data_IF_373069253961
#
_entry.id   IF_373069253961
#
_cell.length_a   1.000
_cell.length_b   1.000
_cell.length_c   1.000
_cell.angle_alpha   90.00
_cell.angle_beta   90.00
_cell.angle_gamma   90.00
#
_symmetry.space_group_name_H-M   'P 1'
#
loop_
_entity.id
_entity.type
_entity.pdbx_description
1 polymer ?
#
# COMPACT_ATOMS: atom_id res chain seq x y z
N UNK A 1 -11.40 69.56 46.50
CA UNK A 1 -10.93 67.99 46.10
C UNK A 1 -11.10 67.25 44.22
N UNK A 2 -10.18 67.74 43.95
CA UNK A 2 -10.03 67.56 42.19
C UNK A 2 -7.99 66.91 42.47
N UNK A 3 -7.66 67.81 43.28
CA UNK A 3 -5.78 67.41 42.98
C UNK A 3 -5.27 66.08 43.67
N UNK A 4 -6.15 65.90 44.40
CA UNK A 4 -5.80 64.48 44.72
C UNK A 4 -6.00 62.99 44.19
N UNK A 5 -7.74 63.05 43.28
CA UNK A 5 -7.60 62.01 41.75
C UNK A 5 -6.43 62.48 41.07
N UNK A 6 -6.06 63.44 40.39
CA UNK A 6 -4.93 63.17 39.92
C UNK A 6 -3.60 62.69 39.96
N UNK A 7 -2.94 62.51 41.37
CA UNK A 7 -2.00 61.93 41.74
C UNK A 7 -2.49 60.22 41.87
N UNK A 8 -3.32 59.98 42.21
CA UNK A 8 -3.51 58.48 42.14
C UNK A 8 -3.82 58.09 40.94
N UNK A 9 -3.85 59.11 39.43
CA UNK A 9 -3.97 58.48 38.27
C UNK A 9 -2.57 58.17 37.97
N UNK A 10 -1.35 59.54 38.25
CA UNK A 10 -0.19 58.89 37.90
C UNK A 10 0.53 57.94 38.87
N UNK A 11 -0.20 57.31 39.88
CA UNK A 11 0.56 56.45 40.76
C UNK A 11 0.06 54.97 40.08
N UNK A 12 -1.32 55.36 39.24
CA UNK A 12 -1.48 53.66 38.31
C UNK A 12 -0.65 53.95 37.10
N UNK A 13 -0.68 55.00 36.76
CA UNK A 13 0.08 54.45 35.29
C UNK A 13 2.03 54.62 35.36
N UNK A 14 2.45 54.50 36.99
CA UNK A 14 3.60 54.07 36.52
C UNK A 14 4.17 52.57 37.49
N UNK A 15 2.91 52.08 37.41
CA UNK A 15 3.15 50.57 38.27
C UNK A 15 2.83 49.78 36.76
N UNK A 16 1.71 50.33 35.59
CA UNK A 16 1.85 49.88 34.46
C UNK A 16 3.63 50.27 33.51
N UNK A 17 4.71 50.78 33.20
CA UNK A 17 5.96 51.10 32.65
C UNK A 17 6.67 50.18 33.42
N UNK A 18 6.93 49.38 34.68
CA UNK A 18 8.03 48.46 35.36
C UNK A 18 7.89 46.81 34.50
N UNK A 19 6.61 46.75 34.35
CA UNK A 19 6.80 45.04 33.46
C UNK A 19 7.04 44.97 32.10
N UNK A 20 8.58 45.98 32.15
CA UNK A 20 9.02 45.63 30.73
C UNK A 20 10.73 45.23 30.78
N UNK A 21 10.50 43.72 31.16
CA UNK A 21 11.62 43.27 30.88
C UNK A 21 11.79 42.90 29.40
N UNK A 22 12.50 43.68 28.41
CA UNK A 22 13.23 43.88 27.69
C UNK A 22 14.29 43.25 28.12
N UNK A 23 15.07 42.13 28.13
CA UNK A 23 16.17 41.61 28.09
C UNK A 23 16.21 39.98 27.90
N UNK A 24 17.20 40.05 26.48
CA UNK A 24 18.17 39.03 26.13
C UNK A 24 17.59 37.38 25.67
N UNK A 25 17.14 37.23 24.43
CA UNK A 25 17.79 36.02 24.13
C UNK A 25 18.55 34.73 24.65
N UNK A 26 16.88 34.02 24.96
CA UNK A 26 16.53 32.13 25.21
C UNK A 26 15.49 32.23 24.33
N UNK A 27 15.70 32.06 22.98
CA UNK A 27 14.91 30.96 22.09
C UNK A 27 14.35 30.75 22.99
N UNK A 28 12.56 30.72 23.49
CA UNK A 28 11.99 29.74 23.76
C UNK A 28 12.13 29.03 22.45
N UNK A 29 13.13 27.81 22.51
CA UNK A 29 13.20 26.86 22.34
C UNK A 29 12.11 25.76 22.29
N UNK A 30 11.14 26.07 21.45
CA UNK A 30 10.04 25.27 21.04
C UNK A 30 10.86 23.66 20.93
N UNK A 31 10.78 22.97 21.98
CA UNK A 31 11.59 21.49 22.06
C UNK A 31 10.41 21.34 20.58
N UNK A 32 11.16 20.64 20.01
CA UNK A 32 11.16 19.46 18.78
C UNK A 32 10.98 18.44 19.50
N UNK A 33 10.06 17.72 19.78
CA UNK A 33 9.58 16.67 20.61
C UNK A 33 10.05 15.65 20.01
N UNK A 34 11.47 15.44 20.50
CA UNK A 34 12.61 14.36 20.68
C UNK A 34 12.25 13.05 19.79
N UNK A 35 12.18 13.07 18.44
CA UNK A 35 13.06 11.92 17.81
C UNK A 35 14.25 12.13 17.56
N UNK A 36 15.49 11.98 18.53
CA UNK A 36 16.74 12.02 18.57
C UNK A 36 17.15 10.34 18.87
N UNK A 37 17.78 10.04 17.17
CA UNK A 37 18.52 8.87 17.21
C UNK A 37 19.53 8.09 18.52
N UNK A 38 19.74 7.01 18.80
CA UNK A 38 20.47 6.80 20.10
C UNK A 38 21.79 7.56 19.38
N UNK A 39 21.82 7.75 18.14
CA UNK A 39 23.65 8.37 17.71
C UNK A 39 23.30 9.75 17.88
N UNK A 40 22.33 10.55 18.48
CA UNK A 40 22.47 12.24 18.94
C UNK A 40 21.98 13.02 17.27
N UNK A 41 22.47 12.77 16.65
CA UNK A 41 21.70 13.25 15.27
C UNK A 41 20.25 12.73 14.72
N UNK A 42 19.81 14.70 14.32
CA UNK A 42 18.32 14.76 14.67
C UNK A 42 17.80 13.69 13.11
N UNK A 43 16.59 13.32 13.20
CA UNK A 43 15.97 13.22 11.41
C UNK A 43 15.85 14.09 10.43
N UNK A 44 15.93 13.77 9.51
CA UNK A 44 15.99 14.91 8.15
C UNK A 44 16.43 16.13 8.65
N UNK A 45 17.73 16.32 8.60
CA UNK A 45 18.06 17.33 8.53
C UNK A 45 18.76 17.82 6.99
N UNK A 46 19.07 19.12 6.60
CA UNK A 46 19.51 19.08 5.49
C UNK A 46 21.16 18.64 4.76
N UNK A 47 21.95 18.95 6.21
CA UNK A 47 23.09 18.45 6.47
C UNK A 47 23.11 17.03 7.43
N UNK A 48 22.44 16.25 7.20
CA UNK A 48 22.14 15.17 7.62
C UNK A 48 22.27 13.89 7.24
N UNK A 49 22.46 12.77 7.33
CA UNK A 49 22.20 11.59 6.83
C UNK A 49 20.86 10.64 7.28
N UNK A 50 20.46 11.16 8.20
CA UNK A 50 19.31 10.47 9.01
C UNK A 50 17.96 10.54 7.85
N UNK A 51 17.43 9.48 8.25
CA UNK A 51 15.99 9.54 7.47
C UNK A 51 14.40 10.19 8.25
N UNK A 52 13.64 10.91 7.63
CA UNK A 52 12.65 11.40 8.02
C UNK A 52 11.97 9.87 9.18
N UNK A 53 12.42 10.31 10.20
CA UNK A 53 11.30 9.60 11.52
C UNK A 53 9.64 9.32 11.37
N UNK A 54 8.96 9.92 10.11
CA UNK A 54 7.44 9.77 10.14
C UNK A 54 7.39 8.44 9.82
N UNK A 55 6.47 7.94 11.29
CA UNK A 55 6.01 6.65 11.18
C UNK A 55 4.94 6.21 10.06
N UNK A 56 5.42 5.54 8.85
CA UNK A 56 3.82 5.33 8.10
C UNK A 56 2.92 4.13 8.60
N UNK A 57 1.37 4.88 8.70
CA UNK A 57 0.29 4.24 9.21
C UNK A 57 0.18 3.67 7.67
N UNK A 58 0.26 2.10 7.96
CA UNK A 58 -0.17 1.32 7.05
C UNK A 58 -1.41 0.89 6.49
N UNK A 59 -1.79 1.94 5.43
CA UNK A 59 -3.26 1.51 4.67
C UNK A 59 -3.39 0.30 4.22
N UNK A 60 -4.47 -0.36 4.05
CA UNK A 60 -4.56 -1.48 3.31
C UNK A 60 -5.45 -1.04 2.27
N UNK A 61 -5.18 -2.48 1.18
CA UNK A 61 -5.66 -2.06 -0.07
C UNK A 61 -7.54 -2.07 0.09
N UNK A 62 -8.02 -1.52 -1.30
CA UNK A 62 -9.47 -1.97 -1.25
C UNK A 62 -10.28 -2.61 -0.80
N UNK A 63 -10.86 -3.33 -0.14
CA UNK A 63 -11.63 -4.68 0.33
C UNK A 63 -10.58 -5.53 1.00
N UNK A 64 -9.43 -5.30 1.88
CA UNK A 64 -8.55 -5.79 3.03
C UNK A 64 -8.77 -5.20 4.55
N UNK A 65 -9.05 -6.15 5.26
CA UNK A 65 -8.73 -5.73 6.54
C UNK A 65 -7.36 -6.28 7.30
N UNK A 66 -7.55 -5.09 8.18
CA UNK A 66 -6.12 -5.24 8.81
C UNK A 66 -6.18 -5.96 9.88
N UNK A 67 -5.31 -7.59 10.05
CA UNK A 67 -5.65 -8.20 11.41
C UNK A 67 -4.33 -8.17 11.74
N UNK A 68 -4.04 -7.86 13.47
CA UNK A 68 -3.20 -7.50 13.80
C UNK A 68 -2.30 -8.78 14.53
N UNK A 69 -0.88 -8.02 14.63
CA UNK A 69 -0.09 -9.41 14.83
C UNK A 69 -0.36 -9.79 16.45
N UNK A 70 -0.35 -10.95 16.71
CA UNK A 70 -0.45 -11.51 17.57
C UNK A 70 -0.34 -13.05 18.09
N UNK A 71 -0.68 -13.73 19.35
CA UNK A 71 -0.79 -14.77 19.28
C UNK A 71 -1.80 -15.69 19.46
N UNK A 72 -2.35 -16.50 18.33
CA UNK A 72 -3.70 -17.55 18.93
C UNK A 72 -3.37 -19.07 19.10
N UNK A 73 -4.21 -18.96 19.40
CA UNK A 73 -4.34 -20.82 19.69
C UNK A 73 -4.97 -21.48 18.41
N UNK A 74 -4.00 -22.44 17.51
CA UNK A 74 -4.53 -22.98 16.17
C UNK A 74 -4.95 -24.44 16.29
N UNK A 75 -6.11 -24.78 16.01
CA UNK A 75 -6.79 -26.30 16.50
C UNK A 75 -7.96 -26.13 17.52
N UNK A 76 -8.72 -27.66 17.29
CA UNK A 76 -9.75 -27.90 18.16
C UNK A 76 -9.54 -27.78 19.79
N UNK A 77 -9.74 -26.18 20.47
CA UNK A 77 -9.69 -25.73 21.50
C UNK A 77 -10.69 -26.35 22.21
N UNK A 78 -12.08 -27.11 21.66
CA UNK A 78 -12.94 -27.40 22.52
C UNK A 78 -12.86 -29.29 22.51
N UNK A 79 -13.34 -30.06 23.39
CA UNK A 79 -13.35 -31.24 23.63
C UNK A 79 -14.43 -31.86 22.86
N UNK A 80 -13.78 -32.40 21.35
CA UNK A 80 -14.48 -33.81 20.67
C UNK A 80 -14.73 -34.89 21.65
N UNK A 81 -16.52 -35.55 21.44
CA UNK A 81 -16.71 -36.58 21.39
C UNK A 81 -16.15 -37.90 21.12
N UNK A 82 -15.63 -37.47 19.79
CA UNK A 82 -15.37 -38.38 19.04
C UNK A 82 -13.84 -38.76 19.07
N UNK A 83 -12.98 -37.87 19.95
CA UNK A 83 -11.71 -37.83 19.85
C UNK A 83 -11.13 -38.17 18.59
N UNK A 84 -11.29 -37.27 17.84
CA UNK A 84 -10.34 -37.56 16.34
C UNK A 84 -9.20 -36.96 16.62
N UNK A 85 -7.84 -37.52 15.89
CA UNK A 85 -6.79 -37.55 16.63
C UNK A 85 -6.31 -36.60 15.48
N UNK A 86 -6.78 -35.42 15.31
CA UNK A 86 -6.28 -34.73 14.08
C UNK A 86 -5.69 -33.00 14.15
N UNK A 87 -6.32 -32.36 15.40
CA UNK A 87 -6.13 -31.06 15.72
C UNK A 87 -5.90 -30.94 16.53
N UNK A 88 -4.50 -31.31 17.13
CA UNK A 88 -4.17 -31.16 18.63
C UNK A 88 -3.82 -29.40 18.52
N UNK A 89 -4.13 -28.68 19.61
CA UNK A 89 -3.85 -26.81 19.74
C UNK A 89 -2.38 -26.46 19.74
N UNK A 90 -1.85 -26.09 19.38
CA UNK A 90 -0.71 -25.12 19.09
C UNK A 90 -0.88 -23.26 18.73
N UNK A 91 -0.10 -23.01 19.77
CA UNK A 91 0.16 -21.94 20.00
C UNK A 91 0.78 -21.06 18.80
N UNK A 92 0.58 -19.93 18.10
CA UNK A 92 0.91 -19.75 16.75
C UNK A 92 1.62 -18.25 16.72
N UNK A 93 2.56 -17.69 16.78
CA UNK A 93 2.77 -16.17 16.81
C UNK A 93 2.74 -15.68 15.31
N UNK A 94 1.87 -14.57 14.84
CA UNK A 94 1.59 -14.25 13.70
C UNK A 94 2.00 -12.77 13.67
N UNK A 95 3.04 -12.14 12.71
CA UNK A 95 2.87 -10.61 12.54
C UNK A 95 1.61 -9.98 11.96
N UNK A 96 1.46 -9.14 12.02
CA UNK A 96 0.52 -8.27 11.50
C UNK A 96 -0.08 -8.07 9.89
N UNK A 97 -0.67 -8.51 9.44
CA UNK A 97 -1.21 -8.49 7.95
C UNK A 97 -2.50 -8.25 7.24
N UNK A 98 -2.61 -7.93 6.43
CA UNK A 98 -4.02 -7.14 5.68
C UNK A 98 -4.35 -8.53 5.12
N UNK A 99 -5.61 -9.07 5.00
CA UNK A 99 -6.24 -10.23 4.70
C UNK A 99 -7.78 -9.43 3.41
N UNK A 100 -7.99 -10.16 2.29
CA UNK A 100 -9.11 -10.00 1.81
C UNK A 100 -10.27 -10.21 2.42
N UNK A 101 -11.29 -9.34 2.59
CA UNK A 101 -12.74 -9.35 3.46
C UNK A 101 -13.52 -10.14 2.93
N UNK A 102 -13.72 -10.58 1.33
CA UNK A 102 -14.19 -11.74 0.64
C UNK A 102 -13.69 -12.38 -0.39
N UNK A 103 -14.00 -13.45 -0.61
CA UNK A 103 -13.44 -14.07 -1.51
C UNK A 103 -13.31 -13.40 -3.21
N UNK A 104 -12.19 -13.98 -3.64
CA UNK A 104 -12.02 -13.19 -5.23
C UNK A 104 -13.51 -13.25 -5.95
N UNK A 105 -13.99 -12.20 -6.26
CA UNK A 105 -15.20 -12.86 -7.73
C UNK A 105 -14.87 -13.02 -9.09
N UNK A 106 -16.06 -13.18 -9.54
CA UNK A 106 -15.43 -13.53 -10.83
C UNK A 106 -15.54 -11.98 -11.58
N UNK A 107 -15.87 -11.28 -11.90
CA UNK A 107 -15.52 -9.70 -12.10
C UNK A 107 -14.16 -9.42 -11.97
N UNK A 108 -13.60 -9.51 -10.62
CA UNK A 108 -12.15 -9.39 -10.43
C UNK A 108 -11.35 -10.53 -11.32
N UNK A 109 -11.75 -11.60 -11.23
CA UNK A 109 -10.60 -12.42 -12.17
C UNK A 109 -11.07 -12.17 -13.89
N UNK A 110 -12.17 -11.44 -14.32
CA UNK A 110 -12.07 -11.58 -15.77
C UNK A 110 -11.55 -10.22 -15.78
N UNK A 111 -11.17 -8.84 -14.86
CA UNK A 111 -10.30 -7.86 -14.96
C UNK A 111 -8.71 -8.26 -15.28
N UNK A 112 -8.12 -8.95 -14.13
CA UNK A 112 -7.05 -9.96 -14.32
C UNK A 112 -7.07 -10.41 -15.98
N UNK A 113 -7.76 -11.50 -16.38
CA UNK A 113 -8.08 -11.66 -17.44
C UNK A 113 -7.89 -10.96 -18.63
N UNK A 114 -8.68 -9.73 -18.45
CA UNK A 114 -8.29 -8.50 -19.54
C UNK A 114 -7.22 -7.62 -19.55
N UNK A 115 -6.45 -8.29 -18.48
CA UNK A 115 -5.00 -7.05 -18.28
C UNK A 115 -4.21 -8.40 -19.14
N UNK A 116 -4.21 -9.32 -18.57
CA UNK A 116 -3.83 -10.65 -19.73
C UNK A 116 -3.69 -9.90 -20.98
N UNK A 117 -4.85 -10.36 -21.22
CA UNK A 117 -4.71 -9.89 -23.55
C UNK A 117 -4.54 -9.08 -23.77
N UNK A 118 -4.44 -7.72 -22.73
CA UNK A 118 -4.20 -6.41 -23.39
C UNK A 118 -2.29 -6.30 -23.13
N UNK A 119 -1.67 -7.20 -21.86
CA UNK A 119 -0.65 -7.22 -21.86
C UNK A 119 0.19 -8.13 -22.83
N UNK A 120 -0.59 -9.66 -23.21
CA UNK A 120 -0.06 -11.09 -23.69
C UNK A 120 -0.96 -11.05 -24.64
N UNK A 121 -1.08 -10.08 -26.15
CA UNK A 121 -2.12 -10.82 -27.27
C UNK A 121 -2.02 -12.01 -27.51
N UNK A 122 -3.04 -12.57 -27.58
CA UNK A 122 -3.42 -14.04 -28.14
C UNK A 122 -3.05 -14.32 -29.74
N UNK A 123 -3.21 -13.37 -30.00
CA UNK A 123 -2.70 -12.91 -31.98
C UNK A 123 -1.42 -13.84 -31.91
N UNK A 124 -0.42 -13.33 -30.86
CA UNK A 124 0.98 -14.03 -30.86
C UNK A 124 1.12 -15.31 -30.60
N UNK A 125 1.58 -16.45 -31.28
CA UNK A 125 1.40 -17.61 -31.10
C UNK A 125 2.48 -17.97 -29.79
N UNK A 126 3.60 -16.86 -29.10
CA UNK A 126 4.38 -16.63 -28.56
C UNK A 126 3.50 -16.54 -27.04
N UNK A 127 3.08 -16.31 -26.93
CA UNK A 127 1.42 -15.78 -25.57
C UNK A 127 0.35 -16.48 -25.32
N UNK A 128 -0.22 -16.92 -26.80
CA UNK A 128 -1.34 -18.10 -26.48
C UNK A 128 -1.47 -19.01 -25.37
N UNK A 129 -0.59 -19.59 -24.78
CA UNK A 129 -0.45 -20.39 -23.88
C UNK A 129 -0.64 -19.77 -22.26
N UNK A 130 -0.24 -18.77 -22.14
CA UNK A 130 -0.28 -17.43 -20.59
C UNK A 130 -1.90 -17.69 -20.98
N UNK A 131 -2.77 -16.81 -21.43
CA UNK A 131 -3.79 -16.88 -21.81
C UNK A 131 -4.82 -18.08 -21.81
N UNK A 132 -4.55 -19.07 -22.28
CA UNK A 132 -5.11 -20.05 -21.76
C UNK A 132 -5.21 -21.05 -20.76
N UNK A 133 -3.42 -21.03 -19.93
CA UNK A 133 -3.53 -21.41 -19.14
C UNK A 133 -3.57 -20.65 -17.82
N UNK A 134 -4.38 -19.56 -17.88
CA UNK A 134 -5.06 -18.46 -16.62
C UNK A 134 -6.47 -18.64 -16.64
N UNK A 135 -6.70 -19.28 -17.31
CA UNK A 135 -8.96 -19.19 -17.90
C UNK A 135 -9.16 -20.82 -16.89
N UNK A 136 -9.72 -20.35 -16.16
CA UNK A 136 -10.26 -21.13 -14.82
C UNK A 136 -11.40 -22.09 -15.75
N UNK A 137 -10.69 -23.92 -14.66
CA UNK A 137 -11.53 -25.05 -15.71
C UNK A 137 -12.79 -24.69 -15.52
N UNK A 138 -13.84 -24.42 -16.75
CA UNK A 138 -15.07 -24.65 -16.72
C UNK A 138 -15.45 -26.38 -16.83
N UNK A 139 -14.97 -27.11 -16.93
CA UNK A 139 -15.81 -28.74 -16.64
C UNK A 139 -15.76 -29.02 -15.33
N UNK A 140 -15.42 -28.46 -14.22
CA UNK A 140 -16.06 -29.15 -12.98
C UNK A 140 -17.27 -29.09 -12.71
N UNK A 141 -17.96 -28.34 -14.02
CA UNK A 141 -19.97 -28.16 -13.73
C UNK A 141 -20.25 -29.44 -15.12
N UNK A 142 -19.23 -30.10 -15.40
CA UNK A 142 -19.91 -31.02 -16.40
C UNK A 142 -20.51 -32.11 -15.36
N UNK A 143 -21.54 -32.14 -14.83
CA UNK A 143 -21.36 -33.31 -14.25
C UNK A 143 -23.03 -33.86 -14.45
N UNK A 144 -23.49 -35.24 -14.91
CA UNK A 144 -24.49 -35.75 -15.55
C UNK A 144 -25.53 -35.62 -14.52
N UNK A 145 -25.50 -35.93 -13.10
CA UNK A 145 -26.43 -35.51 -12.18
C UNK A 145 -26.78 -34.44 -11.61
N UNK A 146 -25.68 -33.03 -12.03
CA UNK A 146 -26.37 -32.00 -11.94
C UNK A 146 -27.81 -31.50 -12.28
N UNK A 147 -28.92 -30.70 -11.41
CA UNK A 147 -29.69 -30.68 -12.05
C UNK A 147 -29.43 -29.18 -12.87
N UNK A 148 -28.21 -28.33 -12.81
CA UNK A 148 -28.05 -26.84 -13.36
C UNK A 148 -27.07 -27.13 -14.25
N UNK A 149 -26.90 -26.46 -15.93
CA UNK A 149 -25.87 -26.56 -16.35
C UNK A 149 -25.02 -25.55 -16.42
N UNK A 150 -23.83 -25.00 -15.43
CA UNK A 150 -22.82 -23.79 -15.22
C UNK A 150 -21.54 -23.51 -16.12
N UNK A 151 -21.40 -24.67 -16.48
CA UNK A 151 -20.32 -24.61 -17.58
C UNK A 151 -19.99 -23.72 -18.21
N UNK A 152 -20.72 -22.97 -19.33
CA UNK A 152 -21.00 -21.24 -19.89
C UNK A 152 -21.40 -20.07 -19.51
N UNK A 153 -22.00 -20.69 -18.33
CA UNK A 153 -22.94 -19.12 -17.52
C UNK A 153 -21.67 -18.70 -16.60
N UNK A 154 -21.55 -19.32 -15.48
CA UNK A 154 -20.91 -18.84 -14.76
C UNK A 154 -19.98 -18.23 -14.26
N UNK A 155 -18.79 -18.43 -15.16
CA UNK A 155 -18.06 -17.45 -15.56
C UNK A 155 -18.13 -16.30 -16.08
N UNK A 156 -18.71 -16.30 -17.48
CA UNK A 156 -18.88 -15.17 -18.57
C UNK A 156 -20.26 -14.69 -18.39
N UNK A 157 -21.40 -15.03 -18.06
CA UNK A 157 -22.66 -13.79 -17.65
C UNK A 157 -22.52 -13.22 -16.54
N UNK A 158 -22.49 -12.20 -16.65
CA UNK A 158 -22.76 -11.11 -16.02
C UNK A 158 -23.97 -11.29 -14.44
N UNK A 159 -24.77 -12.21 -14.51
CA UNK A 159 -25.23 -12.74 -13.31
C UNK A 159 -24.31 -12.99 -12.23
N UNK A 160 -23.78 -13.78 -12.66
CA UNK A 160 -22.36 -14.09 -11.64
C UNK A 160 -21.09 -13.46 -11.31
N UNK A 161 -20.85 -12.06 -11.85
CA UNK A 161 -19.68 -11.30 -11.58
C UNK A 161 -19.78 -11.03 -9.99
N UNK A 162 -20.43 -11.39 -8.89
CA UNK A 162 -19.94 -10.65 -7.66
C UNK A 162 -20.40 -12.05 -6.87
N UNK A 163 -19.95 -13.45 -7.54
CA UNK A 163 -20.14 -14.65 -7.18
C UNK A 163 -18.19 -15.13 -7.55
N UNK A 164 -17.90 -16.07 -5.91
CA UNK A 164 -16.47 -16.58 -6.23
C UNK A 164 -16.14 -17.17 -6.95
N UNK A 165 -15.00 -16.57 -7.98
CA UNK A 165 -14.20 -17.56 -8.52
C UNK A 165 -13.96 -19.16 -8.07
N UNK A 166 -14.35 -19.73 -9.14
CA UNK A 166 -14.43 -21.25 -9.23
C UNK A 166 -13.55 -22.30 -10.29
N UNK A 167 -13.16 -23.35 -10.00
CA UNK A 167 -12.24 -23.87 -11.02
C UNK A 167 -10.74 -23.24 -11.43
N UNK A 168 -10.45 -22.58 -10.38
CA UNK A 168 -8.92 -22.14 -10.28
C UNK A 168 -8.14 -23.08 -9.31
N UNK A 169 -7.03 -23.62 -10.11
CA UNK A 169 -5.85 -24.16 -9.61
C UNK A 169 -5.02 -23.69 -8.38
N UNK A 170 -4.49 -23.58 -7.61
CA UNK A 170 -3.41 -23.09 -6.72
C UNK A 170 -2.21 -22.31 -7.16
N UNK A 171 -1.79 -22.75 -8.40
CA UNK A 171 -0.86 -21.65 -9.39
C UNK A 171 -0.99 -20.58 -9.80
N UNK A 172 -2.66 -20.76 -11.00
CA UNK A 172 -3.41 -19.86 -11.16
C UNK A 172 -3.56 -18.28 -10.29
N UNK A 173 -4.13 -19.10 -9.02
CA UNK A 173 -4.59 -18.41 -7.59
C UNK A 173 -3.25 -17.41 -7.02
N UNK A 174 -1.87 -17.59 -7.19
CA UNK A 174 -0.80 -17.10 -6.88
C UNK A 174 -0.29 -16.37 -7.59
N UNK A 175 -1.02 -16.40 -8.94
CA UNK A 175 -0.37 -15.62 -10.53
C UNK A 175 -1.13 -14.82 -10.23
N UNK A 176 -2.63 -14.64 -9.97
CA UNK A 176 -3.71 -13.77 -9.44
C UNK A 176 -3.09 -13.00 -8.64
N UNK A 177 -2.56 -13.33 -7.44
CA UNK A 177 -2.06 -12.45 -6.28
C UNK A 177 -0.63 -11.33 -6.70
N UNK A 178 0.31 -11.94 -7.51
CA UNK A 178 1.17 -11.49 -7.88
C UNK A 178 0.57 -9.97 -8.76
N UNK A 179 -0.17 -10.51 -9.76
CA UNK A 179 -0.81 -9.44 -10.86
C UNK A 179 -1.23 -8.34 -9.70
N UNK A 180 -2.11 -9.13 -9.05
CA UNK A 180 -3.06 -8.16 -8.19
C UNK A 180 -1.95 -6.62 -7.40
N UNK A 181 -1.05 -7.33 -6.68
CA UNK A 181 -0.08 -7.18 -5.74
C UNK A 181 0.60 -5.67 -7.11
N UNK A 182 1.24 -6.23 -7.86
CA UNK A 182 1.67 -4.98 -9.05
C UNK A 182 0.72 -3.38 -9.05
N UNK A 183 -0.89 -4.56 -9.23
CA UNK A 183 -1.81 -3.44 -10.00
C UNK A 183 -2.15 -2.05 -8.95
N UNK A 184 -2.13 -3.17 -7.72
CA UNK A 184 -2.76 -1.77 -6.02
C UNK A 184 -1.45 -1.31 -6.28
N UNK A 185 -0.33 -1.61 -6.20
CA UNK A 185 1.21 -1.07 -6.22
C UNK A 185 1.68 0.70 -7.38
N UNK A 186 0.70 -0.31 -8.55
CA UNK A 186 0.73 0.79 -9.74
C UNK A 186 -0.27 1.94 -9.29
N UNK A 187 -1.22 1.47 -9.31
CA UNK A 187 -2.53 2.58 -8.98
C UNK A 187 -2.02 3.68 -7.64
N UNK A 188 -1.38 2.87 -6.66
CA UNK A 188 -0.81 4.29 -5.77
C UNK A 188 -0.06 4.66 -6.38
N UNK A 189 0.99 4.42 -7.12
CA UNK A 189 2.03 5.06 -7.48
C UNK A 189 1.52 6.13 -8.77
N UNK A 190 0.40 5.79 -9.26
CA UNK A 190 -0.09 7.05 -9.92
C UNK A 190 -1.22 7.64 -9.14
N UNK A 191 -2.03 7.39 -8.43
CA UNK A 191 -2.16 8.35 -7.61
C UNK A 191 -1.38 9.66 -6.60
N UNK A 192 -0.07 9.52 -6.13
CA UNK A 192 0.94 9.90 -5.99
C UNK A 192 1.54 10.60 -6.73
N UNK A 193 1.35 10.74 -8.73
CA UNK A 193 1.46 11.20 -9.40
C UNK A 193 3.08 11.04 -9.83
N UNK A 194 3.85 9.86 -9.10
CA UNK A 194 5.00 9.17 -9.53
C UNK A 194 4.68 8.59 -11.45
N UNK A 195 3.78 7.80 -11.44
CA UNK A 195 3.27 7.07 -12.61
C UNK A 195 2.27 8.14 -13.63
N UNK A 196 2.40 8.16 -14.71
CA UNK A 196 2.02 8.79 -15.57
C UNK A 196 0.58 8.29 -15.48
N UNK A 197 -0.32 8.85 -15.87
CA UNK A 197 -2.18 7.97 -15.31
C UNK A 197 -2.50 7.71 -17.17
N UNK A 198 -1.96 8.22 -17.48
CA UNK A 198 -1.92 7.89 -19.55
C UNK A 198 -1.19 6.86 -20.00
N UNK A 199 -0.78 5.92 -18.64
CA UNK A 199 -0.01 4.85 -19.00
C UNK A 199 -0.82 3.90 -20.58
N UNK A 200 -1.78 3.71 -19.62
CA UNK A 200 -2.57 2.70 -20.98
C UNK A 200 -3.24 3.16 -22.17
N UNK A 201 -3.30 4.42 -22.31
CA UNK A 201 -3.45 5.20 -23.47
C UNK A 201 -2.48 4.89 -24.98
N UNK A 202 -1.38 4.22 -24.51
CA UNK A 202 -0.30 4.28 -25.23
C UNK A 202 -0.09 2.52 -25.46
N UNK A 203 -0.93 2.37 -27.03
CA UNK A 203 -0.27 0.96 -27.28
C UNK A 203 0.92 0.24 -27.07
N UNK A 204 2.05 1.36 -27.37
CA UNK A 204 3.40 0.88 -27.71
C UNK A 204 4.05 -0.24 -26.12
N UNK A 205 3.40 1.20 -24.97
CA UNK A 205 4.27 0.77 -23.65
C UNK A 205 3.93 -0.19 -23.02
N UNK A 206 3.19 -1.09 -23.17
CA UNK A 206 2.31 -2.10 -22.19
C UNK A 206 1.99 -3.52 -22.57
N UNK A 207 2.88 -3.82 -23.98
CA UNK A 207 3.24 -5.30 -24.17
C UNK A 207 4.42 -5.65 -24.23
N UNK A 208 4.18 -7.34 -23.08
CA UNK A 208 5.43 -8.20 -23.19
C UNK A 208 6.15 -7.50 -22.18
N UNK A 209 6.86 -7.76 -22.00
CA UNK A 209 8.34 -7.22 -21.34
C UNK A 209 8.08 -6.04 -20.86
N UNK A 210 7.32 -5.03 -21.36
CA UNK A 210 7.67 -3.35 -21.02
C UNK A 210 6.41 -2.97 -19.53
N UNK A 211 5.76 -3.89 -19.63
CA UNK A 211 4.78 -3.87 -18.76
C UNK A 211 5.29 -3.34 -17.44
N UNK A 212 4.36 -2.63 -16.53
CA UNK A 212 4.54 -2.35 -15.03
C UNK A 212 4.66 -3.77 -14.43
N UNK A 213 5.75 -3.59 -13.11
CA UNK A 213 6.37 -4.59 -12.35
C UNK A 213 6.72 -3.99 -11.50
N UNK A 214 6.27 -4.63 -10.01
CA UNK A 214 7.14 -3.66 -8.78
C UNK A 214 8.13 -3.98 -8.74
N UNK A 215 9.01 -5.22 -9.34
CA UNK A 215 10.40 -5.89 -8.60
C UNK A 215 11.53 -4.83 -10.23
N UNK A 216 10.79 -4.12 -11.20
CA UNK A 216 11.30 -3.57 -11.98
C UNK A 216 11.58 -2.43 -11.74
N UNK A 217 10.04 -1.76 -10.72
CA UNK A 217 10.30 -0.36 -10.35
C UNK A 217 11.33 -0.26 -8.89
N UNK A 218 11.35 -0.86 -8.16
CA UNK A 218 12.01 -1.18 -7.17
C UNK A 218 14.21 -1.44 -6.95
N UNK A 219 13.98 -2.10 -8.61
CA UNK A 219 15.51 -2.45 -9.21
C UNK A 219 15.82 -1.19 -10.02
N UNK A 220 14.59 -0.06 -10.14
CA UNK A 220 15.20 1.22 -10.93
C UNK A 220 15.72 0.57 -12.46
N UNK A 221 15.17 0.23 -13.32
CA UNK A 221 15.13 -0.64 -14.40
C UNK A 221 14.99 0.87 -15.34
N UNK A 222 15.83 0.40 -16.50
CA UNK A 222 15.93 1.98 -17.40
C UNK A 222 14.58 2.16 -17.84
N UNK A 223 13.58 0.92 -18.28
CA UNK A 223 12.54 1.02 -18.84
C UNK A 223 11.43 1.79 -18.36
N UNK A 224 11.56 1.84 -17.17
CA UNK A 224 10.50 2.19 -16.08
C UNK A 224 11.18 4.03 -16.14
N UNK A 225 12.03 4.62 -15.91
CA UNK A 225 12.59 5.34 -16.09
C UNK A 225 11.61 6.52 -16.80
N UNK A 226 11.61 6.67 -18.76
CA UNK A 226 10.78 7.25 -19.25
C UNK A 226 9.07 7.58 -18.60
N UNK A 227 8.53 6.96 -17.51
CA UNK A 227 7.65 6.94 -16.96
C UNK A 227 7.52 7.37 -15.68
N UNK A 228 8.32 7.79 -15.24
CA UNK A 228 8.50 8.06 -13.54
C UNK A 228 9.16 9.44 -13.63
N UNK A 229 8.16 10.42 -12.63
CA UNK A 229 8.55 11.58 -12.68
C UNK A 229 9.13 11.43 -11.23
N UNK A 230 10.56 11.65 -11.34
CA UNK A 230 11.54 11.47 -10.90
C UNK A 230 11.56 12.73 -9.42
N UNK A 231 11.15 14.24 -9.88
CA UNK A 231 10.60 15.13 -9.49
C UNK A 231 9.91 15.04 -7.63
N UNK A 232 8.67 14.29 -8.66
CA UNK A 232 7.75 14.07 -7.41
C UNK A 232 8.01 12.78 -6.28
N UNK A 233 8.77 11.85 -7.06
CA UNK A 233 9.29 10.87 -6.62
C UNK A 233 10.08 11.64 -5.04
N UNK A 234 10.97 11.91 -5.48
CA UNK A 234 12.12 12.95 -4.71
C UNK A 234 11.29 13.62 -2.99
N UNK A 235 10.61 14.68 -4.08
CA UNK A 235 9.44 15.21 -2.91
C UNK A 235 8.84 14.63 -2.19
N UNK A 236 8.02 13.08 -2.30
CA UNK A 236 7.16 12.22 -1.82
C UNK A 236 7.96 11.65 -0.71
N UNK A 237 9.42 11.06 -0.89
CA UNK A 237 10.63 11.00 -0.07
C UNK A 237 10.95 11.75 1.32
N UNK A 238 10.18 12.77 0.93
CA UNK A 238 10.15 13.75 2.31
C UNK A 238 11.38 14.21 2.84
N UNK A 239 12.62 13.75 1.82
CA UNK A 239 14.09 14.03 2.22
C UNK A 239 14.69 15.71 1.96
N UNK A 240 15.20 16.22 2.53
CA UNK A 240 16.15 17.71 2.51
C UNK A 240 17.14 17.30 2.35
N UNK A 241 17.89 16.40 2.38
CA UNK A 241 19.00 16.46 1.75
C UNK A 241 19.34 16.71 0.26
N UNK A 242 20.03 17.38 -0.45
CA UNK A 242 20.87 17.05 -1.75
C UNK A 242 21.82 16.43 -2.20
N UNK A 243 22.49 15.57 -0.86
CA UNK A 243 23.29 14.82 -1.51
C UNK A 243 22.66 13.25 -2.11
N UNK A 244 23.54 13.37 -3.29
CA UNK A 244 22.88 12.42 -4.28
C UNK A 244 23.43 10.49 -3.73
N UNK A 245 24.71 10.78 -3.02
CA UNK A 245 25.41 9.67 -2.28
C UNK A 245 24.38 8.89 -1.36
N UNK A 246 23.72 10.19 -0.24
CA UNK A 246 22.87 9.41 0.92
C UNK A 246 21.48 9.17 -0.23
N UNK A 247 21.03 10.29 -0.50
CA UNK A 247 20.15 9.54 -1.41
C UNK A 247 19.73 8.42 -2.16
N UNK A 248 21.06 8.20 -2.85
CA UNK A 248 21.46 6.56 -3.53
C UNK A 248 21.41 5.64 -2.28
N UNK A 249 22.12 5.86 -1.08
CA UNK A 249 22.22 4.83 0.30
C UNK A 249 20.82 5.05 1.25
N UNK A 250 19.86 5.85 0.49
CA UNK A 250 17.96 5.82 1.17
C UNK A 250 17.36 5.12 0.40
N UNK A 251 17.23 4.91 -1.25
CA UNK A 251 16.39 4.09 -1.80
C UNK A 251 16.82 2.76 -1.93
N UNK A 252 15.82 2.48 -1.27
CA UNK A 252 15.14 1.00 -0.88
C UNK A 252 13.91 0.84 -1.19
#
# INVERSE_FOLDING_TARGET
MKKLKLFSLIALSSTLALTSCGGSGTSKGGGTKKFVSKTGWKPNEKQGWFFAGKQQQQKGWPGMVYVEGGTFTMGLVKDDVMHDWNNTPRRMQVSSFFIGETEITNYEYREYLTWLKYVFPPSDPSFKEIYNGALPDTLLWDNKLSRNDFNETYFRSPEYDYYPVVGVSWTQANRYCEWLTDRANEKALMNAGIIAKDLYINESNNQGGTAFNMDKFKSNDPEMQGYINQQRRQQKSGMKTTNQRLLAANAS
#
